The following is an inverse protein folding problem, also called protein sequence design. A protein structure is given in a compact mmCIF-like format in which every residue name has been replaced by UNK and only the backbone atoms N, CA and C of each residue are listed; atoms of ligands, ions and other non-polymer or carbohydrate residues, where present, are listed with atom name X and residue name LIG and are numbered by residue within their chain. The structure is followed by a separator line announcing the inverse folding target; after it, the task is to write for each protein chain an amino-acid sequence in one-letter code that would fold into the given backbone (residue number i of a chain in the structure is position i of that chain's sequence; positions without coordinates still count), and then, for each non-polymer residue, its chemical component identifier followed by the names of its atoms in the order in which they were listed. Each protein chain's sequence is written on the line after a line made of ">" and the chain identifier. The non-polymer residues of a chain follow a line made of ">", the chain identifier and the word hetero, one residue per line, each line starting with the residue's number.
data_IF_955588399947
#
_entry.id   IF_955588399947
#
_cell.length_a   1.000
_cell.length_b   1.000
_cell.length_c   1.000
_cell.angle_alpha   90.00
_cell.angle_beta   90.00
_cell.angle_gamma   90.00
#
_symmetry.space_group_name_H-M   'P 1'
#
loop_
_entity.id
_entity.type
_entity.pdbx_description
1 polymer ?
#
# COMPACT_ATOMS: atom_id res chain seq x y z
N UNK A 1 -20.00 1.95 -15.49
CA UNK A 1 -18.77 1.24 -15.36
C UNK A 1 -19.11 0.45 -16.79
N UNK A 2 -17.32 0.32 -17.07
CA UNK A 2 -17.27 0.09 -18.48
C UNK A 2 -16.88 -1.24 -18.71
N UNK A 3 -17.55 -1.88 -19.40
CA UNK A 3 -17.46 -3.51 -19.86
C UNK A 3 -16.37 -3.69 -20.51
N UNK A 4 -15.91 -4.68 -20.72
CA UNK A 4 -14.89 -4.75 -21.82
C UNK A 4 -15.84 -5.18 -23.23
N UNK A 5 -15.11 -5.07 -24.11
CA UNK A 5 -15.82 -5.02 -26.01
C UNK A 5 -16.75 -5.76 -26.51
N UNK A 6 -16.02 -7.27 -25.58
CA UNK A 6 -16.51 -8.46 -26.27
C UNK A 6 -17.68 -8.81 -24.96
N UNK A 7 -18.08 -8.38 -23.98
CA UNK A 7 -19.20 -8.08 -23.16
C UNK A 7 -20.40 -8.48 -23.77
N UNK A 8 -20.40 -7.11 -25.00
CA UNK A 8 -21.75 -6.47 -25.54
C UNK A 8 -22.52 -5.61 -24.68
N UNK A 9 -21.75 -5.91 -23.49
CA UNK A 9 -22.97 -5.15 -22.28
C UNK A 9 -22.86 -3.48 -22.50
N UNK A 10 -24.29 -2.77 -22.57
CA UNK A 10 -23.91 -1.51 -22.46
C UNK A 10 -23.54 -0.67 -21.59
N UNK A 11 -22.48 0.31 -21.34
CA UNK A 11 -22.25 0.94 -20.64
C UNK A 11 -23.28 1.51 -19.44
N UNK A 12 -22.84 1.56 -17.87
CA UNK A 12 -24.53 1.61 -17.13
C UNK A 12 -23.24 2.90 -16.28
N UNK A 13 -24.41 4.44 -16.61
CA UNK A 13 -23.67 5.79 -15.74
C UNK A 13 -24.57 5.01 -14.43
N UNK A 14 -23.81 5.40 -13.41
CA UNK A 14 -24.31 5.19 -11.82
C UNK A 14 -23.58 6.44 -11.20
N UNK A 15 -24.70 7.01 -10.72
CA UNK A 15 -24.44 8.37 -9.38
C UNK A 15 -23.93 7.30 -8.03
N UNK A 16 -22.84 7.66 -7.72
CA UNK A 16 -21.78 7.55 -6.72
C UNK A 16 -23.28 6.84 -5.36
N UNK A 17 -24.08 7.38 -5.21
CA UNK A 17 -25.17 6.62 -4.08
C UNK A 17 -25.50 5.27 -4.76
N UNK A 18 -25.85 5.57 -6.19
CA UNK A 18 -26.31 3.79 -6.57
C UNK A 18 -25.34 3.10 -6.57
N UNK A 19 -24.21 3.42 -6.78
CA UNK A 19 -23.10 2.75 -6.86
C UNK A 19 -22.63 1.66 -5.48
N UNK A 20 -22.90 2.25 -4.63
CA UNK A 20 -22.80 2.28 -3.20
C UNK A 20 -23.94 1.45 -2.77
N UNK A 21 -25.18 2.01 -2.60
CA UNK A 21 -26.25 1.16 -2.91
C UNK A 21 -25.96 -0.39 -3.27
N UNK A 22 -25.46 -0.35 -5.09
CA UNK A 22 -25.49 -1.61 -5.39
C UNK A 22 -24.75 -2.82 -4.97
N UNK A 23 -23.31 -2.34 -4.25
CA UNK A 23 -22.08 -3.02 -3.66
C UNK A 23 -22.53 -3.41 -2.74
N UNK A 24 -23.33 -3.25 -1.78
CA UNK A 24 -24.02 -4.41 -0.97
C UNK A 24 -23.04 -4.84 -0.06
N UNK A 25 -22.01 -3.81 0.53
CA UNK A 25 -20.99 -4.86 1.64
C UNK A 25 -21.98 -5.31 3.26
N UNK A 26 -22.67 -6.08 2.87
CA UNK A 26 -22.55 -6.47 4.43
C UNK A 26 -21.65 -6.82 5.01
N UNK A 27 -21.27 -6.25 6.01
CA UNK A 27 -19.80 -6.03 6.57
C UNK A 27 -19.70 -7.67 7.29
N UNK A 28 -19.24 -8.04 6.19
CA UNK A 28 -19.06 -9.78 6.65
C UNK A 28 -17.48 -9.81 7.78
N UNK A 29 -18.13 -10.18 9.40
CA UNK A 29 -17.16 -9.75 10.24
C UNK A 29 -15.75 -10.68 10.30
N UNK A 30 -15.43 -10.67 9.72
CA UNK A 30 -13.60 -11.79 9.23
C UNK A 30 -13.04 -10.97 8.78
N UNK A 31 -12.92 -9.18 8.39
CA UNK A 31 -12.10 -8.92 8.01
C UNK A 31 -12.21 -7.01 8.59
N UNK A 32 -13.33 -6.91 9.36
CA UNK A 32 -14.27 -5.83 10.01
C UNK A 32 -12.88 -5.26 11.12
N UNK A 33 -11.99 -5.71 11.40
CA UNK A 33 -10.84 -5.11 12.67
C UNK A 33 -10.11 -4.23 11.91
N UNK A 34 -9.58 -3.95 10.28
CA UNK A 34 -8.84 -3.65 9.67
C UNK A 34 -9.81 -2.53 9.00
N UNK A 35 -10.51 -2.20 8.64
CA UNK A 35 -11.53 -1.14 8.17
C UNK A 35 -11.37 -0.21 9.10
N UNK A 36 -11.38 -0.25 10.54
CA UNK A 36 -11.36 0.73 11.53
C UNK A 36 -10.48 1.68 11.76
N UNK A 37 -9.19 0.86 11.14
CA UNK A 37 -7.56 0.80 11.11
C UNK A 37 -6.41 0.95 9.96
N UNK A 38 -7.33 1.74 8.93
CA UNK A 38 -6.72 1.82 7.40
C UNK A 38 -4.85 2.05 7.68
N UNK A 39 -4.60 2.79 8.71
CA UNK A 39 -3.47 3.00 8.98
C UNK A 39 -2.47 1.07 9.36
N UNK A 40 -3.11 0.35 9.32
CA UNK A 40 -2.35 -0.66 10.14
C UNK A 40 -1.87 -1.49 9.21
N UNK A 41 -0.48 -1.45 9.47
CA UNK A 41 0.30 -2.10 10.57
C UNK A 41 0.78 -0.74 11.53
N UNK A 42 1.13 0.59 11.12
CA UNK A 42 1.24 1.60 11.81
C UNK A 42 0.10 1.62 13.28
N UNK A 43 0.90 1.94 14.45
CA UNK A 43 0.13 2.19 15.52
C UNK A 43 -0.88 3.18 15.75
N UNK A 44 -0.46 4.16 14.65
CA UNK A 44 -2.03 5.08 14.82
C UNK A 44 -1.61 5.63 13.09
N UNK A 45 -2.64 6.56 13.00
CA UNK A 45 -2.81 7.09 11.64
C UNK A 45 -1.83 8.15 11.47
N UNK A 46 -1.38 9.12 12.59
CA UNK A 46 -0.28 10.27 12.61
C UNK A 46 1.32 9.68 12.33
N UNK A 47 1.38 7.94 12.72
CA UNK A 47 2.39 7.42 12.34
C UNK A 47 2.73 6.97 10.74
N UNK A 48 1.82 6.53 10.05
CA UNK A 48 1.56 6.10 9.10
C UNK A 48 1.45 7.52 8.31
N UNK A 49 0.92 8.81 8.31
CA UNK A 49 1.29 9.89 7.80
C UNK A 49 3.00 10.36 7.82
N UNK A 50 3.20 10.42 9.10
CA UNK A 50 5.03 10.61 9.12
C UNK A 50 5.66 9.79 8.56
N UNK A 51 4.95 8.98 7.91
CA UNK A 51 5.88 7.85 7.28
C UNK A 51 6.18 7.62 6.17
N UNK A 52 4.70 7.96 5.43
CA UNK A 52 4.78 8.40 4.13
C UNK A 52 5.43 9.19 3.71
N UNK A 53 5.14 10.43 4.21
CA UNK A 53 5.59 12.27 4.39
C UNK A 53 7.58 11.65 4.27
N UNK A 54 8.51 11.21 5.10
CA UNK A 54 9.32 10.89 5.11
C UNK A 54 9.90 9.87 4.04
N UNK A 55 8.72 9.12 3.40
CA UNK A 55 9.32 8.63 2.28
C UNK A 55 9.03 8.79 0.70
N UNK A 56 8.07 10.41 0.95
CA UNK A 56 8.07 11.18 -0.36
C UNK A 56 9.65 12.28 0.06
N UNK A 57 10.04 12.59 1.23
CA UNK A 57 11.15 13.20 1.01
C UNK A 57 12.55 12.50 1.27
N UNK A 58 12.67 11.32 0.66
CA UNK A 58 13.77 10.61 0.15
C UNK A 58 14.90 10.79 1.56
N UNK A 59 14.40 11.11 2.88
CA UNK A 59 15.50 11.43 3.92
C UNK A 59 16.05 9.74 3.93
N UNK A 60 17.72 10.45 4.23
CA UNK A 60 18.28 9.17 4.48
C UNK A 60 18.05 8.53 5.75
N UNK A 61 18.92 7.54 6.62
CA UNK A 61 18.89 6.96 7.69
C UNK A 61 19.30 8.40 8.95
N UNK A 62 20.32 8.85 8.33
CA UNK A 62 20.79 10.38 9.40
C UNK A 62 19.96 11.55 9.23
N UNK A 63 19.20 11.79 8.50
CA UNK A 63 18.05 12.85 8.00
C UNK A 63 16.80 12.57 8.64
N UNK A 64 16.50 11.46 8.88
CA UNK A 64 15.57 10.56 9.82
C UNK A 64 15.74 10.71 10.90
N UNK A 65 16.67 10.37 11.38
CA UNK A 65 16.94 10.37 13.24
C UNK A 65 17.19 11.92 13.08
N UNK A 66 17.54 13.01 12.58
CA UNK A 66 17.53 14.27 12.41
C UNK A 66 16.20 14.85 12.79
N UNK A 67 15.34 14.13 12.22
CA UNK A 67 14.22 14.91 12.31
C UNK A 67 13.19 14.07 13.38
N UNK A 68 13.47 13.26 13.76
CA UNK A 68 12.96 12.57 14.75
C UNK A 68 13.64 13.24 15.99
N UNK A 69 14.81 13.72 16.40
CA UNK A 69 15.29 14.63 17.12
C UNK A 69 14.85 15.91 17.19
N UNK A 70 14.54 16.56 16.35
CA UNK A 70 13.93 17.96 16.22
C UNK A 70 12.26 17.76 16.71
N UNK A 71 11.29 16.43 16.58
CA UNK A 71 10.20 16.48 16.51
C UNK A 71 10.40 16.10 18.07
N UNK A 72 10.99 15.48 19.05
CA UNK A 72 11.43 14.93 19.96
C UNK A 72 11.44 16.42 21.40
N UNK A 73 12.44 16.99 20.59
CA UNK A 73 13.05 18.50 21.06
C UNK A 73 11.84 19.60 21.40
N UNK A 74 10.83 19.25 20.44
CA UNK A 74 10.11 20.48 20.58
C UNK A 74 8.90 19.64 21.32
N UNK A 75 8.55 18.18 21.42
CA UNK A 75 7.66 18.02 22.09
C UNK A 75 7.75 18.21 24.51
N UNK A 76 9.04 17.81 23.97
CA UNK A 76 9.28 18.27 25.72
C UNK A 76 9.00 17.12 26.00
N UNK A 77 8.51 17.28 27.15
CA UNK A 77 8.12 16.47 28.44
C UNK A 77 6.50 15.85 28.02
N UNK A 78 5.71 16.22 27.30
CA UNK A 78 4.84 15.40 26.68
C UNK A 78 5.24 14.70 25.90
N UNK A 79 4.04 13.23 26.45
CA UNK A 79 4.00 12.08 25.55
C UNK A 79 3.87 12.79 23.62
N UNK A 80 5.10 11.72 22.32
CA UNK A 80 5.01 12.00 21.82
C UNK A 80 3.90 11.69 20.75
N UNK A 81 3.53 12.14 20.17
CA UNK A 81 1.84 11.82 18.79
C UNK A 81 2.04 10.59 18.24
N UNK A 82 3.52 10.57 18.12
CA UNK A 82 4.08 9.27 17.75
C UNK A 82 4.94 8.36 18.16
N UNK A 83 4.55 7.59 17.81
CA UNK A 83 5.65 6.08 18.27
C UNK A 83 6.40 5.33 17.25
N UNK A 84 6.64 6.10 16.03
CA UNK A 84 7.80 5.93 15.39
C UNK A 84 8.64 7.20 15.93
N UNK A 85 9.89 6.55 16.43
CA UNK A 85 10.79 7.49 17.07
C UNK A 85 12.61 7.66 16.49
N UNK A 86 12.70 6.96 15.89
CA UNK A 86 13.92 6.05 14.99
C UNK A 86 13.70 6.20 13.21
N UNK A 87 14.97 6.03 12.45
CA UNK A 87 14.88 5.70 11.45
C UNK A 87 14.82 4.04 11.55
N UNK A 88 15.05 3.32 12.76
CA UNK A 88 14.81 1.70 12.99
C UNK A 88 13.73 1.17 13.25
N UNK A 89 13.05 2.28 13.89
CA UNK A 89 11.53 1.89 14.11
C UNK A 89 10.54 2.07 12.77
N UNK A 90 10.68 3.04 11.84
CA UNK A 90 10.11 3.33 10.66
C UNK A 90 10.88 1.90 9.61
N UNK A 91 11.63 1.75 9.73
CA UNK A 91 11.97 0.31 8.88
C UNK A 91 11.18 -0.74 9.82
N UNK A 92 10.98 -0.73 10.33
CA UNK A 92 10.34 -1.93 11.21
C UNK A 92 8.50 -1.76 10.58
N UNK A 93 8.17 -0.78 10.76
CA UNK A 93 7.09 -0.40 10.50
C UNK A 93 6.47 -0.44 8.87
N UNK A 94 7.64 0.01 8.89
CA UNK A 94 7.17 -0.97 6.55
C UNK A 94 7.74 -2.16 6.87
N UNK A 95 9.04 -2.40 7.20
CA UNK A 95 8.37 -4.33 7.01
C UNK A 95 7.64 -4.93 7.45
N UNK A 96 6.64 -4.50 8.51
CA UNK A 96 5.57 -4.89 9.03
C UNK A 96 4.01 -4.73 8.11
N UNK A 97 4.30 -4.04 7.57
CA UNK A 97 3.60 -3.49 6.10
C UNK A 97 3.87 -4.21 4.61
N UNK A 98 5.14 -3.98 4.18
CA UNK A 98 5.16 -5.30 3.45
C UNK A 98 5.30 -6.88 3.40
N UNK A 99 4.80 -7.34 4.66
CA UNK A 99 4.62 -8.31 4.82
C UNK A 99 2.99 -8.64 4.40
N UNK A 100 1.92 -7.53 4.51
CA UNK A 100 0.84 -7.77 4.49
C UNK A 100 0.47 -7.94 2.89
N UNK A 101 1.54 -8.03 1.70
CA UNK A 101 1.32 -7.53 0.69
C UNK A 101 2.00 -8.51 -0.33
N UNK A 102 2.02 -8.76 -1.60
CA UNK A 102 2.90 -9.85 -2.17
C UNK A 102 4.16 -8.62 -2.51
N UNK A 103 5.47 -9.34 -1.70
CA UNK A 103 6.60 -8.63 -1.64
C UNK A 103 7.05 -8.29 -3.28
N UNK A 104 7.94 -7.26 -3.19
CA UNK A 104 8.74 -6.81 -4.83
C UNK A 104 9.89 -7.89 -4.66
N UNK A 105 9.81 -8.46 -5.96
CA UNK A 105 10.79 -9.33 -6.80
C UNK A 105 11.93 -8.38 -7.17
N UNK A 106 13.05 -8.61 -7.31
CA UNK A 106 14.04 -8.05 -7.89
C UNK A 106 14.90 -9.33 -8.98
N UNK A 107 14.92 -9.10 -10.28
CA UNK A 107 15.33 -10.11 -11.36
C UNK A 107 16.04 -9.12 -11.84
N UNK A 108 17.52 -9.22 -12.83
CA UNK A 108 18.71 -8.92 -13.07
C UNK A 108 18.11 -9.29 -14.79
N UNK A 109 17.22 -8.86 -15.68
CA UNK A 109 17.56 -8.65 -16.52
C UNK A 109 18.94 -8.70 -17.56
N UNK A 110 19.32 -9.69 -18.31
CA UNK A 110 20.65 -9.14 -18.90
C UNK A 110 20.25 -9.29 -20.62
N UNK A 111 20.81 -8.51 -21.16
CA UNK A 111 20.25 -8.05 -22.45
C UNK A 111 21.06 -7.68 -23.51
N UNK A 112 21.49 -8.68 -24.38
CA UNK A 112 22.71 -8.52 -25.35
C UNK A 112 22.54 -7.59 -26.70
N UNK A 113 23.27 -5.84 -26.48
CA UNK A 113 22.73 -4.84 -27.37
C UNK A 113 24.26 -4.90 -27.77
N UNK A 114 24.59 -4.86 -29.66
CA UNK A 114 25.94 -4.61 -29.95
C UNK A 114 27.00 -5.28 -28.98
N UNK A 115 27.34 -6.36 -29.49
CA UNK A 115 27.94 -6.91 -28.29
C UNK A 115 28.58 -7.10 -27.05
N UNK A 116 27.61 -5.92 -26.79
CA UNK A 116 27.75 -5.56 -25.13
C UNK A 116 26.32 -6.47 -23.94
N UNK A 117 26.67 -7.00 -23.30
CA UNK A 117 25.56 -6.97 -22.28
C UNK A 117 25.35 -6.38 -21.33
N UNK A 118 23.82 -5.61 -21.24
CA UNK A 118 23.35 -4.95 -20.44
C UNK A 118 22.79 -5.48 -19.28
N UNK A 119 22.63 -5.37 -18.33
CA UNK A 119 22.15 -5.78 -16.90
C UNK A 119 21.43 -4.45 -16.55
N UNK A 120 20.15 -5.10 -16.05
CA UNK A 120 18.86 -4.04 -15.80
C UNK A 120 18.27 -4.99 -14.39
N UNK A 121 18.59 -4.36 -13.63
CA UNK A 121 17.65 -4.83 -12.31
C UNK A 121 16.11 -4.35 -12.00
N UNK A 122 15.45 -4.95 -12.62
CA UNK A 122 13.82 -5.06 -12.55
C UNK A 122 13.28 -5.01 -11.34
N UNK A 123 12.46 -4.16 -10.52
CA UNK A 123 11.65 -4.97 -9.30
C UNK A 123 10.19 -4.63 -10.14
N UNK A 124 9.71 -5.61 -9.44
CA UNK A 124 8.20 -6.42 -9.74
C UNK A 124 7.55 -6.82 -8.60
N UNK A 125 5.90 -6.85 -9.08
CA UNK A 125 5.49 -7.89 -8.47
C UNK A 125 4.87 -9.05 -8.78
N UNK A 126 5.15 -10.32 -8.48
CA UNK A 126 4.24 -11.71 -9.08
C UNK A 126 2.52 -11.39 -9.58
N UNK A 127 2.22 -11.01 -10.82
CA UNK A 127 1.20 -10.76 -11.18
C UNK A 127 -0.25 -11.21 -10.05
N UNK A 128 0.23 -13.21 -10.55
CA UNK A 128 -0.60 -13.75 -10.03
C UNK A 128 -0.96 -13.83 -8.34
N UNK A 129 0.38 -13.75 -7.13
CA UNK A 129 0.29 -13.61 -6.40
C UNK A 129 -0.43 -12.09 -5.62
N UNK A 130 0.35 -11.60 -6.61
CA UNK A 130 -0.33 -10.22 -6.30
C UNK A 130 -2.25 -9.96 -6.52
N UNK A 131 -2.34 -10.35 -7.57
CA UNK A 131 -4.24 -10.20 -7.64
C UNK A 131 -4.82 -11.25 -6.60
N UNK A 132 -4.11 -12.76 -5.72
CA UNK A 132 -4.56 -13.57 -4.94
C UNK A 132 -4.49 -12.74 -4.09
N UNK A 133 -3.72 -11.76 -3.50
CA UNK A 133 -4.12 -10.76 -2.38
C UNK A 133 -5.05 -10.27 -2.32
N UNK A 134 -4.87 -9.54 -3.59
CA UNK A 134 -6.09 -8.42 -3.90
C UNK A 134 -7.87 -9.12 -3.60
N UNK A 135 -7.99 -10.17 -4.25
CA UNK A 135 -9.11 -10.93 -3.84
C UNK A 135 -9.26 -11.90 -3.13
N UNK A 136 -8.23 -11.74 -1.65
CA UNK A 136 -8.65 -12.13 -0.53
C UNK A 136 -8.96 -11.00 0.03
N UNK A 137 -8.69 -10.12 -0.10
CA UNK A 137 -9.54 -8.77 0.44
C UNK A 137 -10.82 -8.43 0.02
N UNK A 138 -11.38 -8.98 1.43
CA UNK A 138 -12.57 -8.48 0.97
C UNK A 138 -13.54 -7.31 1.13
N UNK A 139 -12.76 -6.41 1.14
CA UNK A 139 -12.83 -4.78 0.97
C UNK A 139 -12.85 -4.47 -0.47
N UNK A 140 -12.12 -5.21 -1.61
CA UNK A 140 -11.87 -4.96 -2.65
C UNK A 140 -12.42 -6.39 -3.37
N UNK A 141 -12.65 -7.17 -2.75
CA UNK A 141 -13.01 -8.46 -3.46
C UNK A 141 -15.04 -8.05 -4.30
N UNK A 142 -15.92 -7.72 -3.45
CA UNK A 142 -16.68 -7.29 -4.05
C UNK A 142 -17.52 -6.61 -5.09
N UNK A 143 -15.92 -5.89 -5.59
CA UNK A 143 -15.73 -4.46 -6.84
C UNK A 143 -15.25 -5.00 -7.74
N UNK A 144 -14.41 -6.44 -7.60
CA UNK A 144 -13.61 -6.83 -8.86
C UNK A 144 -14.76 -7.32 -9.85
N UNK A 145 -14.85 -6.94 -11.08
CA UNK A 145 -15.76 -7.04 -12.41
C UNK A 145 -14.84 -7.96 -13.18
N UNK A 146 -15.89 -8.97 -13.19
CA UNK A 146 -14.99 -10.32 -13.90
C UNK A 146 -15.84 -10.38 -15.16
N UNK A 147 -15.62 -9.53 -16.13
CA UNK A 147 -15.96 -9.43 -17.53
C UNK A 147 -14.90 -10.08 -18.71
N UNK A 148 -15.22 -11.29 -18.91
CA UNK A 148 -14.32 -12.37 -19.76
C UNK A 148 -14.73 -11.92 -21.48
#
# INVERSE_FOLDING_TARGET
>A
IEYHPRALLDPHILTHEEYLQMTGVEKTNSFVDNLNRPWHPFASENDFDLAEHILCTCLNSEGQNGLFKVLKTQAGDHPSAFTINSAGDLKEAWSKAENLLTKFQKETLALEYREETWKYNVYFRPLWDWTLNLLSDATLSPFFVWDA
#
